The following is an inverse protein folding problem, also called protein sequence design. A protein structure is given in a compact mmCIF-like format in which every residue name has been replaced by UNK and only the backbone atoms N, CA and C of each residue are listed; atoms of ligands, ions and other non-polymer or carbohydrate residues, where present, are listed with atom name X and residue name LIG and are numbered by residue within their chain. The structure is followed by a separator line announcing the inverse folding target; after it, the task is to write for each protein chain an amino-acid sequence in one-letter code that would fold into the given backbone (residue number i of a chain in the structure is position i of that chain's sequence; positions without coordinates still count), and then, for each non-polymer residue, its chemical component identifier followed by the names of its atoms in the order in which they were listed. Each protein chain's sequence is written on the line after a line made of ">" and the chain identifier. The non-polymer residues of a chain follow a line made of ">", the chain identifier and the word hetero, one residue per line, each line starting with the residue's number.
data_IF_280003137004
#
_entry.id   IF_280003137004
#
_cell.length_a   1.000
_cell.length_b   1.000
_cell.length_c   1.000
_cell.angle_alpha   90.00
_cell.angle_beta   90.00
_cell.angle_gamma   90.00
#
_symmetry.space_group_name_H-M   'P 1'
#
loop_
_entity.id
_entity.type
_entity.pdbx_description
1 polymer ?
#
# COMPACT_ATOMS: atom_id res chain seq x y z
N UNK A 1 -3.70 -39.02 1.45
CA UNK A 1 -3.03 -37.82 0.75
C UNK A 1 -3.73 -37.49 -0.46
N UNK A 2 -4.89 -37.21 -1.04
CA UNK A 2 -5.39 -37.11 -2.43
C UNK A 2 -5.86 -35.65 -2.54
N UNK A 3 -6.00 -35.08 -1.00
CA UNK A 3 -6.87 -34.06 -1.16
C UNK A 3 -5.71 -32.74 -1.59
N UNK A 4 -4.64 -32.87 -0.87
CA UNK A 4 -3.80 -31.43 -1.51
C UNK A 4 -3.29 -31.73 -2.77
N UNK A 5 -3.47 -33.02 -3.27
CA UNK A 5 -2.78 -33.48 -5.03
C UNK A 5 -3.82 -32.91 -5.64
N UNK A 6 -5.23 -33.07 -5.12
CA UNK A 6 -6.61 -32.93 -6.04
C UNK A 6 -6.76 -31.14 -6.00
N UNK A 7 -6.40 -30.68 -4.89
CA UNK A 7 -6.37 -29.30 -5.08
C UNK A 7 -4.94 -28.29 -4.94
N UNK A 8 -4.02 -28.62 -5.31
CA UNK A 8 -2.76 -28.10 -5.55
C UNK A 8 -2.72 -26.76 -6.30
N UNK A 9 -3.64 -27.13 -7.85
CA UNK A 9 -3.81 -26.07 -8.26
C UNK A 9 -4.46 -24.98 -7.20
N UNK A 10 -5.62 -24.65 -6.58
CA UNK A 10 -6.39 -23.89 -6.26
C UNK A 10 -5.08 -23.23 -4.87
N UNK A 11 -4.68 -24.26 -4.03
CA UNK A 11 -3.42 -23.42 -3.58
C UNK A 11 -2.32 -22.45 -4.17
N UNK A 12 -1.64 -23.05 -5.57
CA UNK A 12 -0.28 -22.01 -6.10
C UNK A 12 -1.85 -21.12 -6.56
N UNK A 13 -3.06 -20.85 -6.73
CA UNK A 13 -3.34 -19.41 -7.21
C UNK A 13 -3.74 -18.72 -6.18
N UNK A 14 -3.76 -19.07 -4.95
CA UNK A 14 -4.15 -18.77 -3.58
C UNK A 14 -2.81 -18.15 -3.26
N UNK A 15 -1.84 -18.87 -3.35
CA UNK A 15 -0.42 -18.53 -3.01
C UNK A 15 0.03 -17.04 -3.66
N UNK A 16 0.01 -17.23 -5.14
CA UNK A 16 0.63 -16.26 -6.23
C UNK A 16 -0.69 -15.03 -5.85
N UNK A 17 -1.96 -14.88 -5.39
CA UNK A 17 -3.04 -14.15 -5.03
C UNK A 17 -2.41 -12.76 -3.99
N UNK A 18 -2.12 -14.08 -3.26
CA UNK A 18 -1.41 -13.71 -1.55
C UNK A 18 -0.23 -12.77 -2.06
N UNK A 19 0.43 -13.01 -2.43
CA UNK A 19 2.15 -12.52 -2.90
C UNK A 19 1.78 -11.25 -3.74
N UNK A 20 0.63 -10.90 -4.80
CA UNK A 20 0.78 -9.87 -5.27
C UNK A 20 0.42 -8.89 -4.35
N UNK A 21 -1.01 -9.26 -3.19
CA UNK A 21 -1.31 -8.11 -2.48
C UNK A 21 -0.11 -7.67 -1.47
N UNK A 22 0.59 -8.88 -1.10
CA UNK A 22 1.35 -8.74 -0.08
C UNK A 22 2.40 -7.54 -0.70
N UNK A 23 2.80 -7.56 -1.65
CA UNK A 23 3.75 -6.61 -2.68
C UNK A 23 3.25 -5.50 -2.51
N UNK A 24 2.00 -5.72 -2.89
CA UNK A 24 1.40 -4.39 -3.06
C UNK A 24 1.16 -3.46 -2.00
N UNK A 25 0.90 -3.89 -0.48
CA UNK A 25 0.88 -3.41 0.48
C UNK A 25 2.17 -3.00 0.76
N UNK A 26 3.48 -3.41 1.10
CA UNK A 26 4.99 -3.31 1.12
C UNK A 26 5.08 -2.58 0.30
N UNK A 27 4.47 -2.03 -0.72
CA UNK A 27 5.08 -1.19 -1.77
C UNK A 27 4.41 0.23 -0.57
N UNK A 28 2.93 -0.24 -0.80
CA UNK A 28 2.67 1.37 -0.34
C UNK A 28 3.23 1.46 0.85
N UNK A 29 3.30 0.73 1.98
CA UNK A 29 4.17 1.15 3.01
C UNK A 29 5.30 1.93 2.92
N UNK A 30 6.15 1.02 2.16
CA UNK A 30 7.42 1.70 1.89
C UNK A 30 7.46 3.49 0.73
N UNK A 31 6.29 3.40 -0.04
CA UNK A 31 6.14 4.82 -0.52
C UNK A 31 5.27 5.27 1.20
N UNK A 32 4.63 5.17 1.86
CA UNK A 32 4.38 6.06 2.71
C UNK A 32 5.65 6.14 3.74
N UNK A 33 6.28 5.43 4.18
CA UNK A 33 7.69 5.37 4.29
C UNK A 33 8.61 6.53 4.31
N UNK A 34 8.49 6.68 2.48
CA UNK A 34 9.39 7.39 1.87
C UNK A 34 9.24 8.94 1.70
N UNK A 35 7.69 9.61 2.32
CA UNK A 35 6.82 10.63 1.98
C UNK A 35 5.83 10.76 0.62
N UNK A 36 6.14 9.55 -0.33
CA UNK A 36 5.17 9.40 -1.07
C UNK A 36 3.52 9.39 -0.57
N UNK A 37 2.70 10.48 -0.42
CA UNK A 37 1.41 10.23 0.07
C UNK A 37 0.57 10.41 -1.10
N UNK A 38 -0.76 9.78 -1.01
CA UNK A 38 -1.84 9.98 -2.18
C UNK A 38 -1.84 11.66 -2.91
N UNK A 39 -1.36 12.29 -2.75
CA UNK A 39 -0.90 13.84 -2.32
C UNK A 39 0.47 13.83 -3.22
N UNK A 40 0.05 13.41 -4.76
CA UNK A 40 2.11 13.05 -5.45
C UNK A 40 2.68 14.13 -5.35
N UNK A 41 2.95 15.48 -4.69
CA UNK A 41 3.27 16.74 -4.32
C UNK A 41 4.52 16.45 -3.24
N UNK A 42 3.93 16.14 -2.34
CA UNK A 42 4.07 16.08 -0.71
C UNK A 42 3.69 17.37 -0.18
N UNK A 43 3.67 17.25 1.35
CA UNK A 43 2.76 18.19 2.04
C UNK A 43 3.48 19.34 1.78
N UNK A 44 4.91 19.99 1.64
CA UNK A 44 5.36 21.41 1.15
C UNK A 44 4.79 22.22 -0.04
N UNK A 45 3.98 21.44 -1.12
CA UNK A 45 4.07 22.16 -2.51
C UNK A 45 2.23 21.94 -2.61
N UNK A 46 1.83 20.97 -1.41
CA UNK A 46 -0.18 20.45 -1.64
C UNK A 46 -0.97 21.95 -1.63
N UNK A 47 -1.62 22.41 -2.72
CA UNK A 47 -2.74 23.57 -2.56
C UNK A 47 -3.89 22.81 -1.65
N UNK A 48 -3.34 22.20 -0.88
CA UNK A 48 -4.48 21.85 0.89
C UNK A 48 -3.76 21.85 2.25
N UNK A 49 -2.31 22.88 1.80
CA UNK A 49 -1.62 22.80 3.12
C UNK A 49 -2.07 23.32 3.87
N UNK A 50 -2.79 24.35 3.85
CA UNK A 50 -3.34 25.55 4.56
C UNK A 50 -4.27 24.36 5.34
N UNK A 51 -5.09 23.95 5.13
CA UNK A 51 -5.95 22.54 5.86
C UNK A 51 -5.39 21.66 6.60
N UNK A 52 -4.51 20.84 6.33
CA UNK A 52 -3.39 20.05 6.94
C UNK A 52 -2.70 20.38 8.02
N UNK A 53 -2.05 21.52 7.95
CA UNK A 53 -1.16 22.23 8.61
C UNK A 53 -1.95 23.83 8.75
N UNK A 54 -2.43 24.40 9.52
CA UNK A 54 -3.77 25.44 10.23
C UNK A 54 -1.81 26.01 10.61
N UNK A 55 -1.69 27.32 9.91
CA UNK A 55 -0.90 28.30 10.57
C UNK A 55 -1.52 28.63 12.38
N UNK A 56 -0.48 28.21 13.06
CA UNK A 56 -1.06 29.02 13.97
C UNK A 56 -0.90 30.48 14.03
N UNK A 57 -1.82 31.39 14.42
CA UNK A 57 -1.89 32.41 14.65
C UNK A 57 -1.62 32.47 15.99
N UNK A 58 -0.31 33.82 15.97
CA UNK A 58 0.65 33.75 17.36
C UNK A 58 -0.12 35.13 17.90
#
# INVERSE_FOLDING_TARGET
>A
MAWITANIGTIIVCAVLAAIVAVVIVSMVRNHKKGKTSCGCGCSGCALSEVCHPAKEQ
#
